data_IF_706243853754
#
_entry.id   IF_706243853754
#
_cell.length_a   1.000
_cell.length_b   1.000
_cell.length_c   1.000
_cell.angle_alpha   90.00
_cell.angle_beta   90.00
_cell.angle_gamma   90.00
#
_symmetry.space_group_name_H-M   'P 1'
#
loop_
_entity.id
_entity.type
_entity.pdbx_description
1 polymer ?
#
# COMPACT_ATOMS: atom_id res chain seq x y z
N UNK A 1 9.45 -36.16 -36.03
CA UNK A 1 9.30 -34.95 -35.08
C UNK A 1 8.18 -34.90 -34.57
N UNK A 2 7.26 -35.82 -33.32
CA UNK A 2 6.00 -35.26 -33.19
C UNK A 2 6.39 -33.42 -32.47
N UNK A 3 5.85 -32.75 -33.22
CA UNK A 3 5.86 -31.17 -33.04
C UNK A 3 4.23 -30.94 -32.07
N UNK A 4 3.83 -32.04 -31.25
CA UNK A 4 2.59 -31.21 -30.57
C UNK A 4 2.36 -32.62 -29.63
N UNK A 5 2.62 -32.03 -28.55
CA UNK A 5 2.80 -32.70 -27.40
C UNK A 5 1.05 -33.08 -26.68
N UNK A 6 0.78 -34.49 -26.81
CA UNK A 6 -0.56 -34.91 -27.26
C UNK A 6 -1.36 -34.22 -25.81
N UNK A 7 -0.22 -34.02 -24.72
CA UNK A 7 -0.64 -34.05 -22.80
C UNK A 7 -0.04 -32.47 -22.40
N UNK A 8 -0.55 -32.07 -22.20
CA UNK A 8 -0.03 -30.11 -21.64
C UNK A 8 0.11 -30.88 -19.96
N UNK A 9 1.33 -31.35 -19.74
CA UNK A 9 1.67 -31.26 -18.08
C UNK A 9 1.89 -29.74 -16.97
N UNK A 10 1.87 -28.76 -17.85
CA UNK A 10 2.23 -27.72 -17.09
C UNK A 10 1.30 -26.62 -17.61
N UNK A 11 0.76 -25.49 -17.04
CA UNK A 11 0.33 -24.23 -17.25
C UNK A 11 1.19 -23.55 -17.06
N UNK A 12 0.97 -22.05 -17.86
CA UNK A 12 2.33 -21.03 -17.95
C UNK A 12 1.50 -20.20 -18.05
N UNK A 13 1.29 -19.09 -16.32
CA UNK A 13 0.84 -17.55 -16.79
C UNK A 13 1.91 -16.69 -16.37
N UNK A 14 2.11 -15.89 -17.61
CA UNK A 14 3.62 -14.47 -17.00
C UNK A 14 2.82 -13.64 -16.86
N UNK A 15 2.69 -12.49 -15.70
CA UNK A 15 2.63 -11.00 -15.15
C UNK A 15 3.46 -10.32 -15.53
N UNK A 16 3.25 -9.01 -16.22
CA UNK A 16 4.44 -8.02 -16.15
C UNK A 16 4.03 -6.70 -16.35
N UNK A 17 4.47 -5.69 -15.32
CA UNK A 17 4.35 -4.41 -15.50
C UNK A 17 4.18 -3.76 -17.00
N UNK A 18 5.88 -4.17 -17.13
CA UNK A 18 6.45 -3.61 -18.65
C UNK A 18 5.98 -4.84 -19.80
N UNK A 19 6.41 -4.09 -20.93
CA UNK A 19 5.61 -4.22 -22.52
C UNK A 19 6.74 -5.87 -22.59
N UNK A 20 6.43 -6.68 -22.81
CA UNK A 20 6.98 -8.00 -23.41
C UNK A 20 7.20 -7.68 -24.82
N UNK A 21 8.49 -8.37 -25.56
CA UNK A 21 8.81 -8.35 -26.91
C UNK A 21 7.75 -9.57 -27.51
N UNK A 22 7.42 -8.79 -28.90
CA UNK A 22 6.58 -9.77 -29.95
C UNK A 22 7.07 -10.98 -29.91
N UNK A 23 8.29 -11.55 -29.81
CA UNK A 23 8.71 -13.08 -29.82
C UNK A 23 8.46 -13.96 -28.41
N UNK A 24 7.97 -13.53 -27.69
CA UNK A 24 7.71 -13.79 -26.37
C UNK A 24 6.10 -13.70 -26.60
N UNK A 25 5.48 -12.90 -26.77
CA UNK A 25 3.70 -12.46 -26.80
C UNK A 25 2.93 -13.84 -27.73
N UNK A 26 3.87 -13.79 -29.33
CA UNK A 26 3.20 -14.77 -30.40
C UNK A 26 3.22 -16.12 -29.53
N UNK A 27 3.86 -16.62 -28.61
CA UNK A 27 3.64 -17.67 -27.85
C UNK A 27 2.92 -17.93 -26.67
N UNK A 28 1.64 -16.86 -26.45
CA UNK A 28 0.83 -17.33 -25.19
C UNK A 28 -0.15 -16.23 -25.63
N UNK A 29 -1.36 -16.33 -24.92
CA UNK A 29 -2.72 -15.61 -25.05
C UNK A 29 -1.99 -14.53 -23.96
N UNK A 30 -2.03 -13.29 -25.24
CA UNK A 30 -1.53 -11.80 -24.59
C UNK A 30 -3.07 -11.21 -24.25
N UNK A 31 -2.81 -10.68 -22.86
CA UNK A 31 -3.75 -9.84 -22.42
C UNK A 31 -3.09 -8.34 -22.37
N UNK A 32 -3.03 -7.39 -22.23
CA UNK A 32 -2.96 -6.09 -21.82
C UNK A 32 -3.82 -5.27 -20.92
N UNK A 33 -3.90 -4.43 -20.01
CA UNK A 33 -4.54 -3.62 -19.22
C UNK A 33 -4.11 -2.45 -19.49
N UNK A 34 -4.65 -1.10 -20.31
CA UNK A 34 -4.19 0.27 -20.39
C UNK A 34 -4.71 0.62 -19.11
N UNK A 35 -3.73 2.22 -18.93
CA UNK A 35 -3.98 2.97 -17.51
C UNK A 35 -5.78 2.96 -17.62
N UNK A 36 -6.17 3.21 -16.39
CA UNK A 36 -7.52 3.53 -16.52
C UNK A 36 -7.91 5.05 -16.84
N UNK A 37 -9.13 5.17 -17.68
CA UNK A 37 -9.30 6.86 -17.68
C UNK A 37 -10.05 6.94 -16.61
N UNK A 38 -10.67 8.11 -16.31
CA UNK A 38 -11.48 8.93 -15.22
C UNK A 38 -12.66 7.78 -15.37
N UNK A 39 -13.21 7.37 -16.05
CA UNK A 39 -14.67 6.34 -15.89
C UNK A 39 -14.41 5.47 -15.13
N UNK A 40 -13.42 4.90 -15.30
CA UNK A 40 -12.89 3.37 -14.66
C UNK A 40 -12.54 3.32 -13.71
N UNK A 41 -11.88 4.58 -13.15
CA UNK A 41 -11.57 4.88 -11.71
C UNK A 41 -12.86 5.29 -11.02
N UNK A 42 -13.37 5.98 -11.15
CA UNK A 42 -15.51 6.48 -10.74
C UNK A 42 -15.88 4.98 -10.54
N UNK A 43 -15.97 4.28 -12.03
CA UNK A 43 -16.58 2.89 -11.72
C UNK A 43 -15.86 2.04 -10.78
N UNK A 44 -15.05 2.45 -10.37
CA UNK A 44 -13.61 0.97 -9.94
C UNK A 44 -14.31 1.65 -7.83
N UNK A 45 -14.44 2.96 -8.32
CA UNK A 45 -14.52 3.57 -6.78
C UNK A 45 -15.55 3.41 -6.46
N UNK A 46 -17.16 3.57 -6.88
CA UNK A 46 -18.01 2.65 -6.58
C UNK A 46 -18.21 1.77 -6.36
N UNK A 47 -17.78 0.45 -7.29
CA UNK A 47 -17.32 -0.80 -7.02
C UNK A 47 -17.18 -1.04 -5.25
N UNK A 48 -16.16 -0.25 -5.26
CA UNK A 48 -15.03 -0.63 -3.87
C UNK A 48 -16.55 0.25 -2.67
N UNK A 49 -17.00 0.85 -2.83
CA UNK A 49 -18.29 1.45 -2.15
C UNK A 49 -19.10 0.61 -1.55
N UNK A 50 -19.58 0.16 -2.97
CA UNK A 50 -21.19 -0.94 -2.65
C UNK A 50 -20.44 -2.07 -2.00
N UNK A 51 -19.23 -2.70 -2.17
CA UNK A 51 -18.81 -4.13 -1.77
C UNK A 51 -18.69 -3.85 0.01
N UNK A 52 -17.92 -2.78 0.34
CA UNK A 52 -17.75 -2.37 1.39
C UNK A 52 -18.54 -2.36 2.33
N UNK A 53 -19.96 -1.42 2.16
CA UNK A 53 -21.12 -1.46 2.10
C UNK A 53 -22.00 -3.04 2.97
N UNK A 54 -21.78 -3.50 1.63
CA UNK A 54 -22.32 -4.79 1.81
C UNK A 54 -21.73 -5.77 2.89
N UNK A 55 -20.05 -5.83 3.41
CA UNK A 55 -19.65 -6.48 4.05
C UNK A 55 -20.17 -6.21 5.47
N UNK A 56 -20.83 -4.36 5.61
CA UNK A 56 -20.76 -3.87 7.31
C UNK A 56 -22.23 -4.52 7.81
N UNK A 57 -22.58 -5.13 9.16
CA UNK A 57 -23.88 -4.96 9.16
C UNK A 57 -24.60 -3.79 9.62
N UNK A 58 -23.61 -2.58 9.27
CA UNK A 58 -24.04 -1.07 10.15
C UNK A 58 -24.46 0.13 8.94
N UNK A 59 -25.64 0.45 9.15
CA UNK A 59 -25.71 1.35 7.93
C UNK A 59 -25.17 2.79 7.66
N UNK A 60 -24.12 2.75 6.99
CA UNK A 60 -22.94 3.64 6.49
C UNK A 60 -23.71 4.66 6.18
N UNK A 61 -24.02 5.97 6.28
CA UNK A 61 -23.83 7.13 5.42
C UNK A 61 -23.29 6.80 4.22
N UNK A 62 -24.17 6.80 2.98
CA UNK A 62 -23.87 6.75 2.16
C UNK A 62 -23.18 7.78 1.42
N UNK A 63 -21.75 7.47 0.81
CA UNK A 63 -20.74 8.58 0.19
C UNK A 63 -21.64 9.08 -0.99
N UNK A 64 -22.06 10.35 -1.16
CA UNK A 64 -22.12 11.02 -2.45
C UNK A 64 -21.46 10.54 -3.13
N UNK A 65 -22.58 10.46 -4.28
CA UNK A 65 -21.72 9.98 -5.94
C UNK A 65 -20.95 11.05 -6.30
N UNK A 66 -20.80 12.49 -6.29
CA UNK A 66 -19.88 13.34 -6.32
C UNK A 66 -18.98 13.80 -5.45
N UNK A 67 -19.03 12.90 -4.69
CA UNK A 67 -17.56 12.58 -3.87
C UNK A 67 -16.45 11.99 -4.43
N UNK A 68 -16.87 10.35 -5.10
CA UNK A 68 -16.14 9.74 -5.54
C UNK A 68 -15.97 9.79 -6.82
N UNK A 69 -16.86 10.56 -7.42
CA UNK A 69 -16.12 11.31 -8.64
C UNK A 69 -15.41 12.74 -8.72
N UNK A 70 -15.20 13.17 -7.53
CA UNK A 70 -14.97 14.19 -7.33
C UNK A 70 -12.70 14.14 -7.20
N UNK A 71 -13.28 12.59 -6.49
CA UNK A 71 -11.92 11.98 -5.84
C UNK A 71 -11.22 11.31 -6.96
N UNK A 72 -11.63 10.10 -7.95
CA UNK A 72 -11.45 10.22 -9.16
C UNK A 72 -10.73 11.39 -10.05
N UNK A 73 -11.43 12.28 -10.21
CA UNK A 73 -11.17 13.45 -11.06
C UNK A 73 -9.88 14.06 -10.64
N UNK A 74 -9.71 14.41 -9.46
CA UNK A 74 -8.42 14.96 -8.72
C UNK A 74 -7.17 13.77 -8.85
N UNK A 75 -7.52 12.48 -8.44
CA UNK A 75 -6.44 11.72 -9.10
C UNK A 75 -5.46 11.56 -10.32
N UNK A 76 -6.47 11.69 -11.29
CA UNK A 76 -6.39 11.39 -12.69
C UNK A 76 -5.73 12.58 -13.19
N UNK A 77 -6.11 13.97 -12.58
CA UNK A 77 -5.36 15.27 -12.84
C UNK A 77 -4.24 15.17 -12.55
N UNK A 78 -3.97 14.55 -10.94
CA UNK A 78 -2.35 14.44 -10.25
C UNK A 78 -1.39 13.83 -11.02
N UNK A 79 -2.17 12.52 -12.18
CA UNK A 79 -1.31 11.63 -12.63
C UNK A 79 -0.60 12.34 -13.88
N UNK A 80 -1.54 12.94 -14.61
CA UNK A 80 -1.23 13.99 -15.83
C UNK A 80 -0.26 14.92 -15.30
N UNK A 81 -0.55 15.50 -14.71
CA UNK A 81 0.35 16.82 -14.10
C UNK A 81 1.53 16.25 -13.82
N UNK A 82 1.68 15.05 -12.77
CA UNK A 82 3.11 14.76 -13.07
C UNK A 82 3.66 14.02 -14.09
N UNK A 83 3.31 13.32 -14.64
CA UNK A 83 3.82 12.68 -16.00
C UNK A 83 4.06 14.21 -16.77
N UNK A 84 3.47 15.42 -16.81
CA UNK A 84 4.42 16.43 -17.62
C UNK A 84 5.28 17.36 -16.68
N UNK A 85 5.14 17.28 -15.51
CA UNK A 85 6.00 18.09 -14.57
C UNK A 85 7.14 17.38 -14.13
N UNK A 86 7.08 16.35 -14.03
CA UNK A 86 8.14 15.42 -12.88
C UNK A 86 8.38 14.43 -13.74
N UNK A 87 8.29 13.79 -15.03
CA UNK A 87 9.29 12.72 -15.46
C UNK A 87 9.52 11.64 -15.08
N UNK A 88 10.60 11.80 -14.08
CA UNK A 88 11.35 10.85 -13.39
C UNK A 88 10.19 10.56 -12.10
N UNK A 89 8.97 10.66 -11.79
CA UNK A 89 8.15 10.46 -11.05
C UNK A 89 6.73 10.46 -11.08
N UNK A 90 6.15 9.80 -12.62
CA UNK A 90 5.05 10.20 -13.38
C UNK A 90 4.63 8.77 -12.78
N UNK A 91 5.46 7.68 -12.18
CA UNK A 91 4.62 6.72 -11.87
C UNK A 91 4.67 6.45 -10.07
N UNK A 92 5.40 7.59 -9.27
CA UNK A 92 5.11 7.76 -7.83
C UNK A 92 3.86 7.42 -7.25
N UNK A 93 3.11 7.63 -7.28
CA UNK A 93 1.46 7.16 -7.57
C UNK A 93 0.53 6.26 -7.89
N UNK A 94 0.11 5.39 -7.13
CA UNK A 94 -0.20 4.52 -8.60
C UNK A 94 -1.58 4.13 -7.78
N UNK A 95 -2.26 3.38 -8.87
CA UNK A 95 -3.64 2.70 -8.36
C UNK A 95 -4.13 2.18 -6.72
N UNK A 96 -3.44 1.98 -6.09
CA UNK A 96 -3.34 1.02 -4.88
C UNK A 96 -3.12 2.21 -4.12
N UNK A 97 -3.06 3.48 -3.94
CA UNK A 97 -3.04 4.56 -3.33
C UNK A 97 -4.07 5.14 -3.76
N UNK A 98 -5.17 4.99 -4.82
CA UNK A 98 -6.38 5.37 -4.96
C UNK A 98 -7.32 4.67 -4.17
N UNK A 99 -6.87 3.05 -4.32
CA UNK A 99 -8.09 2.26 -3.89
C UNK A 99 -7.78 2.43 -2.40
N UNK A 100 -6.49 2.35 -1.70
CA UNK A 100 -6.48 2.69 -0.26
C UNK A 100 -6.92 3.81 0.40
N UNK A 101 -7.10 5.09 -0.36
CA UNK A 101 -7.89 6.24 0.03
C UNK A 101 -9.35 6.09 -0.15
N UNK A 102 -9.98 5.22 -0.61
CA UNK A 102 -11.40 5.29 -1.15
C UNK A 102 -11.50 4.32 0.30
N UNK A 103 -11.09 3.03 0.25
CA UNK A 103 -11.14 2.58 1.55
C UNK A 103 -10.84 2.84 3.07
N UNK A 104 -10.04 4.10 2.68
CA UNK A 104 -9.78 4.50 4.02
C UNK A 104 -10.89 5.52 4.51
N UNK A 105 -11.27 6.20 3.57
CA UNK A 105 -12.44 6.89 4.13
C UNK A 105 -13.59 6.14 4.47
N UNK A 106 -14.07 5.43 3.53
CA UNK A 106 -15.41 4.53 4.00
C UNK A 106 -15.11 3.89 5.03
N UNK A 107 -13.94 3.40 5.92
CA UNK A 107 -13.42 2.88 6.99
C UNK A 107 -13.58 3.57 8.00
N UNK A 108 -13.03 5.00 7.99
CA UNK A 108 -12.91 6.13 8.79
C UNK A 108 -14.50 6.91 8.85
N UNK A 109 -15.45 6.48 7.97
CA UNK A 109 -16.96 6.76 8.12
C UNK A 109 -17.61 5.74 8.80
N UNK A 110 -17.23 4.56 9.15
CA UNK A 110 -17.65 3.05 9.46
C UNK A 110 -17.66 3.21 11.04
N UNK A 111 -16.51 3.47 11.30
CA UNK A 111 -15.67 3.84 12.57
C UNK A 111 -16.50 5.40 13.54
N UNK A 112 -16.74 6.16 12.83
CA UNK A 112 -16.62 7.47 13.14
C UNK A 112 -18.35 7.55 13.28
N UNK A 113 -19.22 7.14 12.37
CA UNK A 113 -20.66 7.22 12.41
C UNK A 113 -21.12 8.36 12.39
N UNK A 114 -22.40 8.99 13.29
CA UNK A 114 -22.64 10.31 13.39
C UNK A 114 -21.71 11.46 14.05
N UNK A 115 -20.72 11.36 14.07
CA UNK A 115 -19.73 12.23 14.45
C UNK A 115 -18.37 12.29 13.01
N UNK A 116 -18.90 11.80 12.33
CA UNK A 116 -17.82 11.97 11.06
C UNK A 116 -18.05 13.38 10.58
N UNK A 117 -16.67 13.96 10.34
CA UNK A 117 -16.37 15.51 9.74
C UNK A 117 -16.06 14.80 8.28
N UNK A 118 -16.91 14.56 7.47
CA UNK A 118 -16.48 13.92 6.07
C UNK A 118 -15.04 14.77 5.51
N UNK A 119 -15.21 15.79 5.39
CA UNK A 119 -14.29 16.39 4.78
C UNK A 119 -12.86 16.44 5.38
N UNK A 120 -13.10 16.29 6.41
CA UNK A 120 -11.83 16.41 8.12
C UNK A 120 -10.95 14.88 7.57
N UNK A 121 -11.82 13.74 7.33
CA UNK A 121 -11.53 12.61 7.32
C UNK A 121 -10.89 12.29 5.33
N UNK A 122 -11.32 13.10 4.57
CA UNK A 122 -10.83 12.94 3.17
C UNK A 122 -9.42 13.88 2.79
N UNK A 123 -9.43 15.09 3.63
CA UNK A 123 -8.20 15.35 4.09
C UNK A 123 -7.24 14.58 4.47
N UNK A 124 -7.49 14.56 5.68
CA UNK A 124 -6.40 13.36 6.26
C UNK A 124 -6.36 12.08 5.59
N UNK A 125 -6.87 11.23 4.41
CA UNK A 125 -6.71 9.94 3.92
C UNK A 125 -5.63 10.49 2.57
N UNK A 126 -6.39 11.85 2.47
CA UNK A 126 -5.57 12.14 1.22
C UNK A 126 -3.76 12.24 1.67
N UNK A 127 -3.68 13.23 2.79
CA UNK A 127 -2.66 12.78 3.36
C UNK A 127 -1.71 11.51 3.58
N UNK A 128 -2.30 10.85 3.95
CA UNK A 128 -2.11 9.67 4.08
C UNK A 128 -1.67 8.70 3.13
N UNK A 129 -2.27 8.89 1.93
CA UNK A 129 -1.79 7.86 1.03
C UNK A 129 -1.73 8.79 -0.56
N UNK A 130 -1.18 10.13 -0.16
CA UNK A 130 -0.69 10.87 -1.40
C UNK A 130 0.49 11.43 -0.56
N UNK A 131 1.44 11.33 0.16
CA UNK A 131 2.55 11.85 0.68
C UNK A 131 3.49 11.12 0.58
N UNK A 132 4.81 11.78 0.63
CA UNK A 132 6.03 10.87 0.66
C UNK A 132 7.15 11.74 0.05
N UNK A 133 7.82 11.85 -0.71
CA UNK A 133 9.13 12.43 -0.92
C UNK A 133 8.34 13.62 -2.06
N UNK A 134 7.08 13.45 -2.53
CA UNK A 134 6.30 14.29 -3.11
C UNK A 134 5.39 14.65 -2.56
N UNK A 135 4.21 15.48 -2.01
CA UNK A 135 3.26 15.83 -1.70
C UNK A 135 2.41 16.31 -2.62
N UNK A 136 1.29 14.96 -3.14
CA UNK A 136 0.44 14.51 -3.87
C UNK A 136 -0.39 15.04 -3.28
N UNK A 137 -0.56 15.08 -1.96
CA UNK A 137 -2.02 15.46 -1.49
C UNK A 137 -2.58 16.99 -1.21
N UNK A 138 -1.99 18.15 -1.71
CA UNK A 138 -2.23 19.27 -1.73
C UNK A 138 -2.64 19.83 -2.48
N UNK A 139 -2.13 19.25 -3.78
CA UNK A 139 -3.08 19.09 -5.30
C UNK A 139 -4.14 18.53 -5.01
N UNK A 140 -4.21 16.91 -5.03
CA UNK A 140 -5.15 15.95 -4.66
C UNK A 140 -6.55 16.92 -3.89
N UNK A 141 -6.16 17.66 -3.14
CA UNK A 141 -7.20 18.35 -2.04
C UNK A 141 -7.83 19.66 -2.62
N UNK A 142 -6.92 20.12 -3.21
CA UNK A 142 -7.16 21.27 -4.60
C UNK A 142 -7.94 21.22 -5.55
N UNK A 143 -7.76 20.17 -6.29
CA UNK A 143 -8.60 19.04 -7.51
C UNK A 143 -9.65 18.52 -7.07
N UNK A 144 -9.82 17.89 -5.78
CA UNK A 144 -11.14 17.19 -5.41
C UNK A 144 -12.11 18.28 -4.94
N UNK A 145 -11.71 19.66 -4.52
CA UNK A 145 -12.31 20.77 -4.30
C UNK A 145 -12.98 21.47 -4.98
N UNK A 146 -12.22 22.00 -6.20
CA UNK A 146 -12.50 22.26 -7.27
C UNK A 146 -13.62 21.02 -8.48
N UNK A 147 -13.63 19.98 -8.46
CA UNK A 147 -14.34 18.98 -8.87
C UNK A 147 -15.59 18.80 -8.49
N UNK A 148 -15.54 18.96 -7.17
CA UNK A 148 -16.80 18.88 -6.69
C UNK A 148 -18.25 20.45 -6.11
N UNK A 149 -17.14 21.67 -6.81
CA UNK A 149 -17.39 22.76 -6.79
C UNK A 149 -17.68 23.59 -5.36
N UNK A 150 -16.56 23.60 -4.63
CA UNK A 150 -17.23 23.43 -3.15
C UNK A 150 -15.32 24.78 -2.75
N UNK A 151 -15.07 25.07 -3.44
CA UNK A 151 -13.65 25.79 -2.87
C UNK A 151 -13.23 26.47 -1.46
N UNK A 152 -14.50 26.78 -1.09
CA UNK A 152 -14.24 27.69 0.24
C UNK A 152 -13.54 26.46 1.13
N UNK A 153 -14.06 25.38 1.02
CA UNK A 153 -13.44 23.97 2.22
C UNK A 153 -12.08 24.24 2.07
N UNK A 154 -11.03 24.47 1.11
CA UNK A 154 -9.47 24.46 1.04
C UNK A 154 -9.16 24.98 2.08
N UNK A 155 -10.11 26.39 2.37
CA UNK A 155 -9.32 27.04 3.51
C UNK A 155 -10.11 26.44 4.83
N UNK A 156 -10.90 25.89 4.98
CA UNK A 156 -11.81 25.26 5.90
C UNK A 156 -10.76 23.99 6.52
N UNK A 157 -10.31 23.52 5.72
CA UNK A 157 -10.16 21.95 6.31
C UNK A 157 -8.57 22.00 6.19
N UNK A 158 -7.83 21.70 7.73
CA UNK A 158 -6.41 22.20 7.59
C UNK A 158 -5.80 20.57 7.50
N UNK A 159 -4.59 20.81 6.66
CA UNK A 159 -3.44 19.09 6.54
C UNK A 159 -3.40 18.96 8.28
N UNK A 160 -3.69 17.41 8.58
CA UNK A 160 -3.30 17.57 10.08
C UNK A 160 -1.39 17.19 10.12
N UNK A 161 -1.29 16.93 11.48
CA UNK A 161 0.22 16.96 11.72
C UNK A 161 0.52 15.81 11.73
N UNK A 162 1.94 15.64 11.34
CA UNK A 162 2.43 13.91 11.68
C UNK A 162 2.21 13.33 12.34
N UNK A 163 2.57 13.52 13.61
CA UNK A 163 2.28 13.22 14.58
C UNK A 163 1.17 12.53 15.14
N UNK A 164 -0.16 13.18 14.49
CA UNK A 164 -1.40 12.70 14.89
C UNK A 164 -1.85 12.12 13.78
N UNK A 165 -0.66 11.91 12.22
CA UNK A 165 -1.63 11.10 11.63
C UNK A 165 -0.99 9.59 11.73
N UNK A 166 0.45 9.58 12.30
CA UNK A 166 1.52 8.37 13.21
C UNK A 166 0.63 7.83 14.19
N UNK A 167 0.18 8.61 15.16
CA UNK A 167 -1.01 7.83 16.04
C UNK A 167 -2.01 7.42 16.12
N UNK A 168 -2.52 8.18 14.76
CA UNK A 168 -3.73 7.60 14.55
C UNK A 168 -3.83 6.00 13.71
N UNK A 169 -2.80 6.06 13.00
CA UNK A 169 -2.19 4.90 11.96
C UNK A 169 -1.36 3.57 12.71
N UNK A 170 -1.07 4.28 13.88
CA UNK A 170 -0.61 2.85 14.88
C UNK A 170 -1.60 2.24 15.77
N UNK A 171 -3.19 3.27 15.97
CA UNK A 171 -4.42 2.88 16.73
C UNK A 171 -4.67 1.94 15.76
N UNK A 172 -4.92 2.57 14.16
CA UNK A 172 -5.81 1.58 13.16
C UNK A 172 -4.85 0.51 12.65
N UNK A 173 -5.09 -0.71 12.98
CA UNK A 173 -4.34 -1.70 12.24
C UNK A 173 -5.22 -2.57 10.76
N UNK A 174 -4.76 -1.28 10.23
CA UNK A 174 -6.37 -1.34 9.15
C UNK A 174 -5.39 -0.60 8.05
N UNK A 175 -5.26 -1.06 6.50
CA UNK A 175 -4.10 -0.57 5.40
C UNK A 175 -3.72 -0.95 5.44
N UNK A 176 -2.77 -0.38 4.28
CA UNK A 176 -1.60 -0.38 3.81
C UNK A 176 0.01 -0.32 5.03
N UNK A 177 0.77 -1.54 5.36
CA UNK A 177 1.58 -1.12 5.84
C UNK A 177 2.15 0.20 6.02
N UNK A 178 3.03 0.63 6.46
CA UNK A 178 3.68 2.21 6.84
C UNK A 178 5.09 2.51 6.18
N UNK A 179 5.84 3.04 4.86
CA UNK A 179 6.82 3.41 4.36
C UNK A 179 7.32 4.76 5.14
N UNK A 180 7.86 5.51 6.11
CA UNK A 180 8.23 6.19 7.07
C UNK A 180 9.94 6.38 5.95
N UNK A 181 9.53 7.70 5.41
CA UNK A 181 10.89 8.60 5.16
C UNK A 181 10.84 9.57 6.15
N UNK A 182 12.69 9.40 6.47
CA UNK A 182 13.29 10.10 6.86
C UNK A 182 14.53 11.04 6.24
N UNK A 183 14.55 12.40 6.14
CA UNK A 183 15.64 13.29 5.56
C UNK A 183 17.35 12.91 6.82
N UNK A 184 17.20 12.03 7.91
CA UNK A 184 18.20 11.97 8.58
C UNK A 184 17.38 10.63 9.71
N UNK A 185 19.04 9.95 10.52
CA UNK A 185 18.65 8.78 11.17
C UNK A 185 18.39 9.41 12.63
N UNK A 186 18.79 10.72 12.73
CA UNK A 186 17.73 11.19 14.31
C UNK A 186 16.20 11.57 13.96
N UNK A 187 15.93 12.00 12.61
CA UNK A 187 14.29 11.89 12.68
C UNK A 187 13.62 10.48 12.58
N UNK A 188 14.36 9.23 11.95
CA UNK A 188 13.54 8.02 11.86
C UNK A 188 13.71 7.66 13.40
N UNK A 189 15.11 7.81 14.29
CA UNK A 189 15.28 7.63 16.17
C UNK A 189 14.10 8.25 16.87
N UNK A 190 13.35 9.38 16.29
CA UNK A 190 12.54 10.23 17.10
C UNK A 190 11.24 8.93 16.45
N UNK A 191 11.29 8.86 15.26
CA UNK A 191 9.59 8.18 14.92
C UNK A 191 9.86 6.93 15.82
N UNK A 192 10.90 6.15 15.35
CA UNK A 192 10.86 4.69 16.14
C UNK A 192 10.77 4.89 17.95
N UNK A 193 11.21 6.01 18.76
CA UNK A 193 10.96 5.95 20.09
C UNK A 193 9.26 7.00 19.99
N UNK A 194 8.78 7.30 19.20
CA UNK A 194 7.40 7.94 19.39
C UNK A 194 6.44 6.46 18.97
N UNK A 195 7.09 5.25 18.33
CA UNK A 195 5.98 4.27 18.14
C UNK A 195 6.15 3.58 18.91
N UNK A 196 7.24 3.09 19.67
CA UNK A 196 7.78 2.49 20.99
C UNK A 196 7.00 2.98 21.88
N UNK A 197 6.80 4.37 22.61
CA UNK A 197 6.11 5.20 23.41
C UNK A 197 4.68 4.94 23.22
N UNK A 198 4.15 4.75 22.04
CA UNK A 198 2.21 4.91 21.71
C UNK A 198 1.91 3.24 21.88
N UNK A 199 2.96 2.25 21.26
CA UNK A 199 2.46 1.08 20.92
C UNK A 199 2.95 0.51 22.66
N UNK A 200 3.54 0.78 23.39
CA UNK A 200 3.87 0.41 25.06
C UNK A 200 2.27 0.74 25.59
N UNK A 201 1.76 2.08 25.41
CA UNK A 201 0.72 2.45 25.71
C UNK A 201 -0.57 0.91 25.33
N UNK A 202 -0.63 0.59 24.15
CA UNK A 202 -1.50 -0.40 23.70
C UNK A 202 -1.10 -1.72 23.82
N UNK A 203 -0.27 -2.22 24.77
CA UNK A 203 0.20 -3.23 25.13
C UNK A 203 1.27 -4.65 23.79
N UNK A 204 1.17 -3.37 23.29
CA UNK A 204 1.80 -4.10 22.36
C UNK A 204 3.45 -4.17 21.89
N UNK A 205 4.17 -4.93 21.93
CA UNK A 205 5.47 -5.27 21.61
C UNK A 205 6.47 -4.37 20.54
N UNK A 206 7.13 -3.93 20.04
CA UNK A 206 7.97 -3.42 19.19
C UNK A 206 8.88 -4.01 19.02
N UNK A 207 9.30 -4.24 18.02
CA UNK A 207 11.10 -4.86 17.65
C UNK A 207 10.80 -4.11 16.65
N UNK A 208 12.63 -3.51 16.04
CA UNK A 208 13.40 -3.45 15.06
C UNK A 208 14.04 -4.41 14.48
N UNK A 209 14.31 -4.35 13.62
CA UNK A 209 15.28 -5.05 12.14
C UNK A 209 16.01 -4.21 11.77
N UNK A 210 17.36 -4.38 12.05
CA UNK A 210 18.21 -3.40 11.33
C UNK A 210 19.31 -4.59 9.74
N UNK A 211 19.27 -3.99 8.96
CA UNK A 211 20.50 -4.26 8.24
C UNK A 211 21.53 -4.75 8.31
N UNK A 212 22.00 -5.89 8.24
CA UNK A 212 23.23 -5.71 9.12
C UNK A 212 24.56 -5.28 8.22
N UNK A 213 25.38 -4.40 8.53
CA UNK A 213 26.98 -3.61 7.92
C UNK A 213 27.90 -4.64 8.39
N UNK A 214 28.39 -5.97 9.25
CA UNK A 214 29.08 -6.78 9.33
C UNK A 214 29.59 -7.57 7.82
N UNK A 215 31.10 -7.84 7.65
CA UNK A 215 31.60 -7.72 6.53
C UNK A 215 31.23 -9.31 6.49
N UNK A 216 30.97 -10.00 7.59
CA UNK A 216 30.47 -11.74 7.17
C UNK A 216 29.48 -11.72 6.68
N UNK A 217 28.58 -11.25 7.00
CA UNK A 217 27.25 -11.12 6.36
C UNK A 217 26.98 -10.22 5.07
N UNK A 218 28.32 -9.64 4.29
CA UNK A 218 28.30 -9.22 3.09
C UNK A 218 29.35 -10.17 2.10
N UNK A 219 28.34 -10.38 0.86
CA UNK A 219 29.05 -11.01 -0.45
C UNK A 219 29.19 -9.77 -1.51
N UNK A 220 28.94 -8.60 -0.92
CA UNK A 220 29.01 -7.02 -1.78
C UNK A 220 28.47 -6.02 -0.84
N UNK A 221 29.01 -4.99 -1.69
CA UNK A 221 28.62 -3.44 -0.68
C UNK A 221 27.05 -3.87 -0.56
N UNK A 222 26.32 -4.09 -1.31
CA UNK A 222 24.87 -4.23 -1.37
C UNK A 222 24.07 -5.21 -1.39
N UNK A 223 25.24 -6.92 -1.57
CA UNK A 223 24.18 -7.79 -1.44
C UNK A 223 24.71 -9.11 -0.21
N UNK A 224 23.79 -9.36 0.33
CA UNK A 224 24.26 -9.98 1.82
C UNK A 224 24.20 -11.54 1.69
N UNK A 225 24.82 -13.05 2.02
CA UNK A 225 24.95 -13.80 2.27
C UNK A 225 23.54 -14.72 2.28
N UNK A 226 22.99 -15.39 1.46
CA UNK A 226 21.90 -16.48 1.66
C UNK A 226 21.24 -16.97 3.11
N UNK A 227 22.52 -17.14 3.65
CA UNK A 227 22.37 -17.45 5.02
C UNK A 227 22.08 -16.62 6.03
N UNK A 228 21.73 -15.13 6.16
CA UNK A 228 21.82 -13.75 6.33
C UNK A 228 20.42 -13.55 5.76
N UNK A 229 19.93 -13.72 4.55
CA UNK A 229 18.39 -13.47 4.22
C UNK A 229 17.64 -14.75 4.59
N UNK A 230 17.96 -16.14 5.37
CA UNK A 230 17.30 -16.90 5.42
C UNK A 230 16.98 -16.86 7.27
N UNK A 231 18.29 -16.04 7.81
CA UNK A 231 17.99 -15.82 9.15
C UNK A 231 16.60 -14.76 9.27
N UNK A 232 16.98 -13.31 8.20
CA UNK A 232 16.47 -11.93 9.16
C UNK A 232 14.89 -12.98 8.57
N UNK A 233 14.66 -13.62 7.33
CA UNK A 233 13.18 -13.81 6.72
C UNK A 233 12.52 -15.07 7.82
N UNK A 234 13.16 -15.68 8.24
CA UNK A 234 12.56 -16.88 9.87
C UNK A 234 11.98 -15.57 10.93
N UNK A 235 12.91 -14.42 11.07
CA UNK A 235 12.79 -13.60 12.26
C UNK A 235 10.90 -12.86 11.46
N UNK A 236 11.08 -12.50 10.46
CA UNK A 236 10.41 -12.00 9.53
C UNK A 236 8.58 -12.80 10.19
N UNK A 237 8.86 -14.31 9.31
CA UNK A 237 7.97 -15.21 9.77
C UNK A 237 7.38 -15.23 10.97
N UNK A 238 8.24 -15.27 11.72
CA UNK A 238 8.36 -15.81 13.25
C UNK A 238 6.89 -14.46 14.29
N UNK A 239 7.99 -13.12 13.67
CA UNK A 239 7.07 -12.11 14.30
C UNK A 239 5.54 -11.47 13.48
N UNK A 240 5.63 -11.91 12.46
CA UNK A 240 4.08 -11.99 11.93
C UNK A 240 3.07 -12.83 12.39
N UNK A 241 3.55 -13.79 13.32
CA UNK A 241 2.66 -14.77 13.91
C UNK A 241 2.01 -14.29 15.02
N UNK A 242 3.02 -12.90 15.61
CA UNK A 242 2.53 -12.41 16.63
C UNK A 242 2.25 -11.08 16.55
N UNK A 243 1.60 -10.59 18.47
CA UNK A 243 1.15 -9.20 18.27
C UNK A 243 2.16 -8.27 18.43
N UNK A 244 2.91 -7.99 17.46
CA UNK A 244 3.93 -6.67 17.32
C UNK A 244 4.24 -6.07 16.20
N UNK A 245 4.49 -4.52 16.34
CA UNK A 245 5.01 -4.18 15.91
C UNK A 245 6.22 -4.33 15.23
N UNK A 246 6.41 -4.59 13.88
CA UNK A 246 7.65 -4.95 13.32
C UNK A 246 8.31 -3.66 12.43
N UNK A 247 9.49 -3.37 13.06
CA UNK A 247 9.95 -1.84 12.32
C UNK A 247 11.37 -2.59 11.38
N UNK A 248 11.41 -2.36 10.38
CA UNK A 248 12.68 -2.73 9.31
C UNK A 248 13.17 -1.78 8.82
N UNK A 249 14.26 -1.65 9.09
CA UNK A 249 15.44 -0.58 8.41
C UNK A 249 16.49 -1.13 7.50
N UNK A 250 17.02 -0.51 6.70
CA UNK A 250 17.88 -1.20 5.64
C UNK A 250 17.54 -2.56 5.34
N UNK A 251 16.28 -3.12 5.00
CA UNK A 251 16.21 -4.41 4.57
C UNK A 251 15.87 -4.06 3.34
N UNK A 252 16.01 -3.46 2.55
CA UNK A 252 15.98 -3.11 0.94
C UNK A 252 16.27 -4.94 0.39
N UNK A 253 16.94 -5.66 0.45
CA UNK A 253 17.72 -6.83 0.06
C UNK A 253 16.93 -7.74 0.14
N UNK A 254 15.34 -7.79 1.15
CA UNK A 254 14.51 -8.91 1.77
C UNK A 254 13.05 -8.65 0.54
N UNK A 255 13.08 -7.71 -0.05
CA UNK A 255 11.99 -7.31 -0.71
C UNK A 255 11.21 -7.71 -1.40
N UNK A 256 11.88 -8.61 -2.44
CA UNK A 256 11.52 -9.49 -3.59
C UNK A 256 10.85 -10.87 -3.01
N UNK A 257 11.42 -10.74 -1.58
CA UNK A 257 11.21 -12.18 -0.62
C UNK A 257 9.95 -12.02 0.25
N UNK A 258 9.86 -10.86 0.41
CA UNK A 258 8.43 -10.21 1.21
C UNK A 258 7.26 -9.62 -0.29
N UNK A 259 7.48 -9.75 -1.30
CA UNK A 259 6.72 -8.87 -2.05
C UNK A 259 5.28 -9.41 -2.02
N UNK A 260 4.53 -11.00 -1.91
CA UNK A 260 3.04 -11.23 -1.25
C UNK A 260 2.61 -10.54 0.01
N UNK A 261 3.48 -10.34 0.93
CA UNK A 261 3.22 -9.67 2.24
C UNK A 261 3.70 -8.39 1.93
N UNK A 262 3.97 -7.36 1.87
CA UNK A 262 3.74 -5.89 1.54
C UNK A 262 2.11 -5.95 0.44
N UNK A 263 1.97 -6.84 -0.42
CA UNK A 263 1.18 -6.57 -1.08
C UNK A 263 -0.21 -7.00 -0.69
N UNK A 264 -0.29 -7.67 0.61
CA UNK A 264 -1.03 -8.36 1.09
C UNK A 264 -2.44 -9.40 0.78
N UNK A 265 -1.20 -9.80 -0.12
CA UNK A 265 -1.74 -10.99 -0.91
C UNK A 265 -2.24 -11.87 -0.08
N UNK A 266 -3.29 -12.36 0.68
CA UNK A 266 -3.70 -13.17 1.54
C UNK A 266 -4.80 -14.25 1.13
N UNK A 267 -4.42 -15.78 1.06
CA UNK A 267 -5.52 -16.63 1.05
C UNK A 267 -5.91 -16.50 2.52
N UNK A 268 -7.15 -16.61 2.84
CA UNK A 268 -7.76 -16.59 3.94
C UNK A 268 -8.77 -18.10 3.57
N UNK A 269 -8.65 -18.42 4.76
CA UNK A 269 -8.82 -19.90 5.81
C UNK A 269 -9.30 -20.06 7.03
N UNK A 270 -10.55 -20.73 7.67
CA UNK A 270 -10.78 -20.51 8.52
C UNK A 270 -10.86 -18.98 9.31
N UNK A 271 -10.90 -18.13 8.50
CA UNK A 271 -11.02 -16.81 9.57
C UNK A 271 -9.39 -16.38 9.56
N UNK A 272 -8.39 -17.58 9.03
CA UNK A 272 -7.19 -16.68 9.26
C UNK A 272 -6.47 -16.19 7.97
N UNK A 273 -5.54 -15.14 8.02
CA UNK A 273 -4.87 -14.80 6.59
C UNK A 273 -3.30 -15.87 6.10
N UNK A 274 -3.54 -15.53 5.54
CA UNK A 274 -2.18 -16.64 4.85
C UNK A 274 -0.88 -16.03 3.82
N UNK A 275 0.22 -16.02 4.46
CA UNK A 275 0.97 -15.68 3.24
C UNK A 275 1.96 -16.16 3.10
N UNK A 276 2.01 -16.19 1.41
CA UNK A 276 3.53 -16.42 0.99
C UNK A 276 4.85 -16.01 1.29
N UNK A 277 5.62 -16.16 1.96
CA UNK A 277 6.93 -15.71 2.14
C UNK A 277 7.89 -16.50 1.30
N UNK A 278 8.72 -16.01 -0.07
CA UNK A 278 10.15 -16.87 -0.44
C UNK A 278 10.73 -16.86 0.01
N UNK A 279 11.40 -18.43 0.43
CA UNK A 279 12.60 -18.59 1.08
C UNK A 279 13.51 -19.01 -0.16
N UNK A 280 14.31 -18.52 -0.54
CA UNK A 280 15.32 -18.93 -1.61
C UNK A 280 14.34 -18.99 -2.98
N UNK A 281 14.83 -20.08 -3.84
CA UNK A 281 14.28 -20.04 -5.30
C UNK A 281 13.06 -21.30 -5.26
N UNK A 282 12.61 -22.18 -3.94
CA UNK A 282 12.13 -23.57 -4.19
C UNK A 282 10.99 -23.81 -2.98
N UNK A 283 11.19 -22.68 -1.77
CA UNK A 283 10.87 -23.01 -0.67
C UNK A 283 9.86 -21.78 -0.16
N UNK A 284 9.02 -21.61 -0.32
CA UNK A 284 7.68 -20.85 -0.12
C UNK A 284 6.87 -21.32 1.12
N UNK A 285 7.10 -21.32 2.38
CA UNK A 285 6.32 -21.27 3.33
C UNK A 285 5.19 -20.30 3.61
N UNK A 286 4.21 -21.06 3.75
CA UNK A 286 2.85 -20.04 4.67
C UNK A 286 2.92 -20.05 5.68
N UNK A 287 2.94 -18.30 5.87
CA UNK A 287 2.92 -17.66 7.11
C UNK A 287 2.01 -17.35 8.04
N UNK A 288 1.20 -17.73 8.77
CA UNK A 288 0.03 -16.83 9.69
C UNK A 288 0.44 -15.30 9.86
N UNK A 289 -0.61 -14.63 9.36
CA UNK A 289 -0.38 -13.30 9.66
C UNK A 289 -2.08 -12.70 10.17
#
# INVERSE_FOLDING_TARGET
AELEVENNRYGFVGVSNWRLDASKMNRALYLSTPDPNVQDLQLTGKVISGSMQQQSNVQITQVEPIIIEGLSRAYYDLYEILKETQPDHQNYFGLRDYYSLIKGILRDLMVMKHEAKLYEIIRRQLKVNFDGVLDGSLLMWHKFCEHIHRQNLFNEYNCPSFNLLLDQSLKARSGRYLMLIGDSESAIDYVERFINVHQKKLNVGVRTLVGSSFPGDLLSLNTYVEQYNYRVLMDVILYAETNITLIMRKMGHVYDNLYDLFNQNFAVSAKKKYCRIALGALYHPRCLV
#
